data_IF_713698021000
#
_entry.id   IF_713698021000
#
_cell.length_a   1.000
_cell.length_b   1.000
_cell.length_c   1.000
_cell.angle_alpha   90.00
_cell.angle_beta   90.00
_cell.angle_gamma   90.00
#
_symmetry.space_group_name_H-M   'P 1'
#
loop_
_entity.id
_entity.type
_entity.pdbx_description
1 polymer ?
#
# COMPACT_ATOMS: atom_id res chain seq x y z
N UNK A 1 51.70 20.61 0.36
CA UNK A 1 50.72 21.08 1.04
C UNK A 1 49.00 21.26 0.42
N UNK A 2 49.14 22.05 -1.01
CA UNK A 2 48.48 22.31 -2.05
C UNK A 2 47.47 20.77 -2.35
N UNK A 3 48.16 19.71 -2.77
CA UNK A 3 47.47 18.29 -2.89
C UNK A 3 46.54 17.78 -1.91
N UNK A 4 46.96 18.18 -0.70
CA UNK A 4 46.01 17.22 0.65
C UNK A 4 44.68 18.60 1.09
N UNK A 5 44.69 19.96 0.06
CA UNK A 5 43.90 20.12 0.23
C UNK A 5 42.35 20.18 -0.78
N UNK A 6 43.05 19.41 -1.94
CA UNK A 6 42.10 19.17 -2.90
C UNK A 6 41.15 17.70 -2.74
N UNK A 7 41.95 16.79 -1.95
CA UNK A 7 41.10 15.95 -1.18
C UNK A 7 40.02 15.90 0.01
N UNK A 8 40.11 17.12 0.16
CA UNK A 8 39.01 17.60 1.28
C UNK A 8 37.65 18.00 0.88
N UNK A 9 37.98 18.17 -0.34
CA UNK A 9 36.32 18.88 -0.78
C UNK A 9 35.82 17.97 -1.54
N UNK A 10 36.28 16.42 -1.32
CA UNK A 10 35.61 15.07 -2.26
C UNK A 10 34.28 14.84 -1.61
N UNK A 11 33.81 15.11 -0.05
CA UNK A 11 32.87 14.72 0.39
C UNK A 11 31.38 15.52 -0.17
N UNK A 12 31.67 15.07 -1.22
CA UNK A 12 29.93 15.49 -2.23
C UNK A 12 29.26 15.26 -1.26
N UNK A 13 28.68 15.73 -0.33
CA UNK A 13 26.73 16.06 -0.01
C UNK A 13 26.11 15.20 -0.97
N UNK A 14 26.00 13.55 -1.18
CA UNK A 14 25.27 14.02 -2.18
C UNK A 14 23.49 14.28 -1.88
N UNK A 15 23.49 14.62 -1.88
CA UNK A 15 21.92 15.81 -1.57
C UNK A 15 20.69 15.05 -2.23
N UNK A 16 20.57 13.73 -2.29
CA UNK A 16 19.13 12.65 -2.48
C UNK A 16 17.92 14.21 -2.29
N UNK A 17 17.86 14.17 -3.61
CA UNK A 17 16.40 15.20 -3.46
C UNK A 17 15.28 14.17 -3.80
N UNK A 18 14.55 14.28 -2.54
CA UNK A 18 13.54 13.24 -2.09
C UNK A 18 13.03 12.85 -3.57
N UNK A 19 12.95 11.35 -3.62
CA UNK A 19 12.46 10.78 -5.42
C UNK A 19 10.51 11.65 -5.08
N UNK A 20 10.42 12.29 -6.47
CA UNK A 20 8.82 12.85 -6.03
C UNK A 20 8.23 11.81 -6.20
N UNK A 21 6.57 12.42 -5.23
CA UNK A 21 5.82 10.89 -4.82
C UNK A 21 4.31 11.62 -5.07
N UNK A 22 3.76 10.62 -5.25
CA UNK A 22 2.13 11.17 -6.10
C UNK A 22 1.52 11.24 -4.21
N UNK A 23 0.80 12.20 -4.37
CA UNK A 23 -0.46 11.99 -3.12
C UNK A 23 -1.15 10.29 -2.96
N UNK A 24 -1.46 10.67 -1.86
CA UNK A 24 -2.31 9.60 -1.22
C UNK A 24 -3.56 9.50 -2.14
N UNK A 25 -4.09 8.17 -2.66
CA UNK A 25 -5.35 7.95 -3.26
C UNK A 25 -6.68 8.95 -2.39
N UNK A 26 -6.84 9.90 -3.25
CA UNK A 26 -7.92 10.74 -2.74
C UNK A 26 -9.80 10.16 -3.58
N UNK A 27 -10.29 8.98 -3.19
CA UNK A 27 -11.33 8.67 -3.36
C UNK A 27 -12.32 8.72 -2.43
N UNK A 28 -14.08 8.90 -2.73
CA UNK A 28 -14.54 8.85 -1.60
C UNK A 28 -14.30 6.94 -1.16
N UNK A 29 -14.36 7.05 0.56
CA UNK A 29 -14.70 6.40 1.42
C UNK A 29 -15.91 5.24 1.07
N UNK A 30 -16.85 5.75 0.17
CA UNK A 30 -18.00 4.74 -0.10
C UNK A 30 -17.59 4.16 -1.02
N UNK A 31 -16.76 4.51 -2.80
CA UNK A 31 -16.41 3.84 -3.52
C UNK A 31 -15.35 2.95 -2.88
N UNK A 32 -14.81 3.08 -2.21
CA UNK A 32 -14.01 1.62 -1.83
C UNK A 32 -14.21 0.72 -0.89
N UNK A 33 -15.20 1.48 0.09
CA UNK A 33 -16.28 0.37 0.88
C UNK A 33 -16.85 -0.46 0.02
N UNK A 34 -17.66 0.10 -1.29
CA UNK A 34 -18.66 -0.53 -2.12
C UNK A 34 -17.68 -1.55 -2.63
N UNK A 35 -16.28 -1.22 -3.59
CA UNK A 35 -15.66 -2.09 -4.38
C UNK A 35 -15.14 -3.17 -3.24
N UNK A 36 -14.66 -3.50 -1.60
CA UNK A 36 -14.25 -3.80 -0.56
C UNK A 36 -15.31 -5.16 -0.37
N UNK A 37 -16.95 -4.53 -0.32
CA UNK A 37 -17.78 -5.26 0.13
C UNK A 37 -18.49 -6.00 -1.19
N UNK A 38 -18.32 -5.52 -2.91
CA UNK A 38 -18.68 -6.47 -3.94
C UNK A 38 -17.44 -7.58 -4.79
N UNK A 39 -16.28 -7.37 -3.77
CA UNK A 39 -15.13 -8.26 -4.31
C UNK A 39 -15.06 -9.10 -3.07
N UNK A 40 -14.98 -8.59 -1.72
CA UNK A 40 -14.38 -9.34 -0.27
C UNK A 40 -15.36 -10.22 0.08
N UNK A 41 -14.67 -11.33 0.59
CA UNK A 41 -16.30 -11.96 1.47
C UNK A 41 -16.81 -10.80 3.11
N UNK A 42 -17.88 -11.19 3.20
CA UNK A 42 -18.35 -10.32 4.20
C UNK A 42 -17.72 -10.24 5.37
N UNK A 43 -16.52 -11.61 6.40
CA UNK A 43 -16.52 -11.24 7.54
C UNK A 43 -14.83 -10.56 7.55
N UNK A 44 -14.51 -9.94 5.63
CA UNK A 44 -13.40 -9.48 5.98
C UNK A 44 -12.93 -8.63 6.85
N UNK A 45 -12.06 -8.97 7.64
CA UNK A 45 -11.95 -7.29 8.73
C UNK A 45 -11.33 -6.52 8.18
N UNK A 46 -11.57 -4.95 9.25
CA UNK A 46 -11.01 -4.03 8.54
C UNK A 46 -8.88 -3.75 8.76
N UNK A 47 -8.64 -4.77 9.45
CA UNK A 47 -7.00 -5.10 9.45
C UNK A 47 -6.45 -5.78 8.46
N UNK A 48 -7.53 -6.71 8.12
CA UNK A 48 -7.18 -7.23 6.69
C UNK A 48 -7.49 -6.05 5.25
N UNK A 49 -8.35 -5.21 5.20
CA UNK A 49 -8.90 -4.34 4.12
C UNK A 49 -7.35 -3.21 4.19
N UNK A 50 -6.99 -2.63 5.36
CA UNK A 50 -6.05 -2.22 5.80
C UNK A 50 -4.60 -2.76 5.17
N UNK A 51 -3.83 -4.07 5.14
CA UNK A 51 -3.26 -4.79 4.99
C UNK A 51 -3.28 -4.69 3.39
N UNK A 52 -3.89 -5.15 2.70
CA UNK A 52 -4.26 -4.82 1.11
C UNK A 52 -4.64 -3.80 0.76
N UNK A 53 -4.33 -2.58 1.71
CA UNK A 53 -4.13 -1.12 0.92
C UNK A 53 -3.15 -0.51 0.73
N UNK A 54 -2.56 -0.84 1.91
CA UNK A 54 -0.85 -0.77 2.41
C UNK A 54 -0.05 -1.51 1.03
N UNK A 55 -0.25 -2.55 1.12
CA UNK A 55 0.33 -3.33 0.03
C UNK A 55 0.03 -3.05 -1.31
N UNK A 56 -0.72 -2.45 -1.54
CA UNK A 56 -0.99 -1.55 -3.21
C UNK A 56 -0.34 -0.52 -3.14
N UNK A 57 -0.05 0.31 -2.19
CA UNK A 57 0.34 1.57 -2.37
C UNK A 57 1.40 1.66 -2.36
N UNK A 58 2.24 0.91 -1.17
CA UNK A 58 3.56 0.63 -0.73
C UNK A 58 4.27 -0.16 -2.04
N UNK A 59 3.96 -0.65 -3.42
CA UNK A 59 4.46 -1.70 -4.30
C UNK A 59 4.06 -0.88 -5.75
N UNK A 60 4.60 0.53 -5.96
CA UNK A 60 4.18 0.98 -7.51
C UNK A 60 4.73 0.35 -7.98
N UNK A 61 6.09 0.11 -8.23
CA UNK A 61 6.93 -0.46 -9.11
C UNK A 61 6.35 -1.66 -9.65
N UNK A 62 5.62 -2.45 -8.90
CA UNK A 62 5.54 -3.67 -9.01
C UNK A 62 4.02 -3.32 -9.86
N UNK A 63 2.84 -2.63 -9.74
CA UNK A 63 1.92 -2.45 -10.03
C UNK A 63 2.04 -1.71 -11.54
N UNK A 64 3.06 -1.15 -11.91
CA UNK A 64 3.49 -0.34 -13.35
C UNK A 64 4.21 -1.47 -13.83
N UNK A 65 5.01 -2.97 -13.86
CA UNK A 65 5.39 -3.42 -14.54
C UNK A 65 3.43 -4.73 -14.67
N UNK A 66 2.95 -4.75 -13.40
CA UNK A 66 1.42 -5.21 -13.83
C UNK A 66 0.71 -5.10 -14.88
N UNK A 67 0.88 -3.41 -15.12
CA UNK A 67 -0.04 -2.44 -15.63
C UNK A 67 0.42 -2.80 -17.50
N UNK A 68 1.85 -2.63 -17.36
CA UNK A 68 2.11 -2.85 -18.84
C UNK A 68 1.92 -3.87 -19.39
N UNK A 69 2.05 -5.07 -18.81
CA UNK A 69 1.81 -6.37 -19.24
C UNK A 69 0.37 -6.37 -19.75
N UNK A 70 -0.42 -5.74 -18.93
CA UNK A 70 -1.91 -6.12 -19.40
C UNK A 70 -2.13 -4.88 -20.44
N UNK A 71 -1.33 -3.90 -20.75
CA UNK A 71 -1.45 -3.11 -21.50
C UNK A 71 -0.31 -3.18 -23.30
N UNK A 72 -0.65 -4.18 -23.78
CA UNK A 72 0.97 -4.38 -24.82
C UNK A 72 0.99 -2.92 -25.38
N UNK A 73 2.55 -2.70 -25.88
CA UNK A 73 2.35 -1.84 -26.96
C UNK A 73 2.84 -2.27 -28.09
N UNK A 74 3.74 -3.17 -28.25
CA UNK A 74 4.19 -3.86 -29.60
C UNK A 74 3.69 -5.19 -29.55
N UNK A 75 4.21 -4.85 -31.45
CA UNK A 75 3.25 -6.05 -32.14
C UNK A 75 3.71 -7.43 -31.10
N UNK A 76 3.32 -8.63 -30.82
CA UNK A 76 3.72 -10.10 -30.51
C UNK A 76 3.69 -9.73 -29.39
N UNK A 77 3.18 -8.83 -28.47
CA UNK A 77 3.14 -8.75 -27.21
C UNK A 77 2.26 -9.56 -26.41
N UNK A 78 1.50 -10.50 -25.68
CA UNK A 78 0.91 -11.40 -24.80
C UNK A 78 0.14 -10.10 -24.19
N UNK A 79 -1.17 -10.02 -24.37
CA UNK A 79 -2.19 -9.24 -23.13
C UNK A 79 -2.38 -10.01 -22.67
N UNK A 80 -2.41 -9.70 -20.72
CA UNK A 80 -2.65 -10.70 -19.66
C UNK A 80 -3.46 -9.77 -18.94
N UNK A 81 -4.14 -10.31 -18.48
CA UNK A 81 -5.25 -9.70 -17.34
C UNK A 81 -4.53 -10.36 -16.19
N UNK A 82 -3.78 -11.44 -15.48
CA UNK A 82 -3.39 -11.50 -14.61
C UNK A 82 -1.78 -11.73 -14.49
N UNK A 83 -1.07 -10.90 -14.05
CA UNK A 83 0.34 -10.97 -14.82
C UNK A 83 1.10 -11.69 -13.51
N UNK A 84 2.56 -12.12 -13.70
CA UNK A 84 3.14 -12.63 -12.65
C UNK A 84 3.84 -12.08 -11.61
N UNK A 85 3.74 -10.67 -11.97
CA UNK A 85 3.69 -9.37 -10.76
C UNK A 85 2.69 -9.56 -9.88
N UNK A 86 1.84 -9.07 -10.08
CA UNK A 86 0.44 -9.58 -9.54
C UNK A 86 0.17 -10.92 -8.38
N UNK A 87 0.54 -11.53 -9.43
CA UNK A 87 0.57 -13.29 -8.85
C UNK A 87 1.62 -12.84 -7.93
N UNK A 88 2.85 -12.54 -7.75
CA UNK A 88 4.09 -13.08 -6.75
C UNK A 88 3.74 -11.83 -5.69
N UNK A 89 2.39 -10.69 -5.98
CA UNK A 89 1.86 -9.63 -4.82
C UNK A 89 1.05 -10.65 -3.91
N UNK A 90 0.33 -11.06 -4.23
CA UNK A 90 -0.95 -12.08 -4.04
C UNK A 90 0.04 -13.03 -3.02
N UNK A 91 0.86 -13.73 -3.42
CA UNK A 91 1.51 -14.95 -2.79
C UNK A 91 2.05 -14.17 -1.33
N UNK A 92 2.79 -12.84 -1.88
CA UNK A 92 3.36 -11.88 -0.36
C UNK A 92 2.38 -11.52 0.51
N UNK A 93 1.13 -11.24 -0.05
CA UNK A 93 0.07 -10.69 0.63
C UNK A 93 -0.69 -11.48 1.47
N UNK A 94 -0.49 -12.94 0.99
CA UNK A 94 -0.91 -14.90 1.49
C UNK A 94 -0.41 -14.79 2.75
N UNK A 95 1.13 -15.02 2.77
CA UNK A 95 1.74 -15.16 3.51
C UNK A 95 1.95 -14.27 4.85
N UNK A 96 1.90 -13.18 4.47
CA UNK A 96 1.98 -11.81 5.30
C UNK A 96 0.55 -11.68 5.90
N UNK A 97 -0.80 -11.89 5.97
CA UNK A 97 -2.03 -11.99 6.93
C UNK A 97 -2.10 -13.45 7.06
N UNK A 98 -1.59 -14.61 6.52
CA UNK A 98 -1.96 -16.26 7.12
C UNK A 98 -3.19 -16.80 6.61
N UNK A 99 -3.25 -17.66 6.57
CA UNK A 99 -4.39 -18.78 5.94
C UNK A 99 -5.74 -18.56 6.64
N UNK A 100 -6.07 -18.34 7.73
CA UNK A 100 -7.15 -18.28 8.03
C UNK A 100 -7.94 -16.93 7.99
N UNK A 101 -7.00 -15.49 7.76
CA UNK A 101 -7.46 -13.96 7.41
C UNK A 101 -7.81 -13.91 5.41
N UNK A 102 -6.54 -15.27 5.05
CA UNK A 102 -6.93 -15.14 3.45
C UNK A 102 -8.12 -15.51 3.09
N UNK A 103 -8.65 -16.54 3.74
CA UNK A 103 -9.63 -16.85 3.73
C UNK A 103 -11.02 -16.28 3.74
N UNK A 104 -11.02 -15.18 4.69
CA UNK A 104 -12.23 -14.02 4.39
C UNK A 104 -12.02 -13.39 3.19
N UNK A 105 -11.27 -13.02 2.44
CA UNK A 105 -10.91 -12.82 1.42
C UNK A 105 -11.64 -13.23 -0.41
N UNK A 106 -12.26 -14.17 -0.07
CA UNK A 106 -13.32 -15.34 -0.81
C UNK A 106 -14.78 -15.16 -0.50
N UNK A 107 -15.62 -14.85 -1.51
CA UNK A 107 -17.05 -15.26 -1.33
C UNK A 107 -16.92 -16.84 -1.08
N UNK A 108 -17.94 -17.09 -0.46
CA UNK A 108 -18.86 -18.68 -0.31
C UNK A 108 -19.08 -18.97 -1.10
N UNK A 109 -19.42 -18.44 -2.25
CA UNK A 109 -19.79 -18.88 -3.66
C UNK A 109 -18.25 -19.54 -4.56
N UNK A 110 -17.38 -18.24 -4.41
CA UNK A 110 -15.97 -19.03 -4.46
C UNK A 110 -15.71 -20.39 -4.05
N UNK A 111 -15.06 -19.67 -2.55
CA UNK A 111 -14.90 -21.47 -1.96
C UNK A 111 -15.70 -22.55 -2.10
N UNK A 112 -16.83 -22.14 -2.47
CA UNK A 112 -17.72 -23.80 -2.84
C UNK A 112 -17.47 -24.50 -3.89
N UNK A 113 -16.97 -23.67 -4.87
CA UNK A 113 -15.79 -24.23 -6.15
C UNK A 113 -14.68 -25.08 -5.99
N UNK A 114 -14.26 -24.96 -4.63
CA UNK A 114 -12.99 -25.30 -3.84
C UNK A 114 -12.15 -25.32 -4.74
N UNK A 115 -11.68 -24.21 -5.26
CA UNK A 115 -10.49 -23.94 -5.77
C UNK A 115 -9.24 -24.25 -5.66
N UNK A 116 -8.21 -25.44 -6.58
CA UNK A 116 -7.10 -25.52 -5.95
C UNK A 116 -6.21 -24.37 -5.78
N UNK A 117 -4.71 -24.37 -5.36
CA UNK A 117 -4.04 -23.04 -4.81
C UNK A 117 -4.07 -22.37 -5.51
N UNK A 118 -3.98 -22.64 -6.61
CA UNK A 118 -4.00 -21.62 -8.05
C UNK A 118 -4.89 -20.68 -8.42
N UNK A 119 -6.00 -21.80 -8.64
CA UNK A 119 -7.26 -21.12 -8.66
C UNK A 119 -7.42 -19.56 -7.40
N UNK A 120 -7.24 -20.34 -6.29
CA UNK A 120 -7.43 -18.97 -5.04
C UNK A 120 -6.25 -17.80 -5.57
N UNK A 121 -5.48 -17.87 -5.64
CA UNK A 121 -4.39 -17.36 -6.37
C UNK A 121 -4.53 -16.28 -7.42
N UNK A 122 -5.30 -16.91 -8.24
CA UNK A 122 -5.97 -16.19 -9.61
C UNK A 122 -7.16 -15.29 -9.18
N UNK A 123 -8.12 -15.47 -8.58
CA UNK A 123 -9.03 -15.12 -8.20
C UNK A 123 -8.64 -14.40 -6.77
N UNK A 124 -7.79 -14.19 -6.17
CA UNK A 124 -6.96 -12.95 -5.14
C UNK A 124 -6.46 -12.08 -6.26
N UNK A 125 -5.71 -12.48 -7.12
CA UNK A 125 -5.22 -11.82 -8.11
C UNK A 125 -5.61 -10.63 -8.77
N UNK A 126 -7.10 -11.18 -9.67
CA UNK A 126 -8.38 -10.38 -10.23
C UNK A 126 -8.79 -9.45 -8.96
N UNK A 127 -9.00 -9.71 -8.11
CA UNK A 127 -9.69 -8.50 -6.80
C UNK A 127 -8.68 -7.66 -6.86
N UNK A 128 -7.29 -7.88 -6.17
CA UNK A 128 -6.18 -6.84 -6.25
C UNK A 128 -6.33 -6.14 -7.71
N UNK A 129 -6.40 -6.10 -9.13
CA UNK A 129 -6.44 -5.70 -9.76
C UNK A 129 -7.35 -5.03 -9.58
N UNK A 130 -9.06 -5.19 -9.50
CA UNK A 130 -9.93 -4.11 -9.26
C UNK A 130 -9.56 -3.41 -8.26
N UNK A 131 -9.09 -3.49 -7.04
CA UNK A 131 -8.93 -2.48 -6.23
C UNK A 131 -7.93 -1.69 -6.57
N UNK A 132 -6.72 -1.86 -7.09
CA UNK A 132 -5.86 -1.45 -7.47
C UNK A 132 -6.54 0.06 -8.88
N UNK A 133 -7.31 -0.61 -9.71
CA UNK A 133 -8.12 0.16 -10.08
C UNK A 133 -8.82 1.46 -9.53
N UNK A 134 -9.45 0.79 -8.95
CA UNK A 134 -10.32 1.93 -7.87
C UNK A 134 -9.75 2.71 -6.99
N UNK A 135 -8.38 2.37 -6.38
CA UNK A 135 -7.24 3.37 -5.86
C UNK A 135 -6.97 4.18 -7.03
N UNK A 136 -7.18 4.32 -8.28
CA UNK A 136 -6.27 4.52 -9.17
C UNK A 136 -4.87 4.79 -9.37
N UNK A 137 -4.67 3.75 -8.63
CA UNK A 137 -3.21 2.75 -9.16
C UNK A 137 -2.76 1.96 -10.35
N UNK A 138 -3.29 2.87 -11.45
CA UNK A 138 -3.00 2.37 -12.53
C UNK A 138 -2.00 3.73 -13.56
N UNK A 139 -1.33 2.93 -14.31
CA UNK A 139 -0.20 4.31 -14.78
C UNK A 139 -1.31 4.64 -16.63
N UNK A 140 -2.22 3.38 -16.41
CA UNK A 140 -3.27 3.61 -17.61
C UNK A 140 -4.31 4.10 -17.49
N UNK A 141 -4.92 4.93 -18.25
CA UNK A 141 -6.86 5.13 -18.20
C UNK A 141 -7.52 4.50 -18.40
N UNK A 142 -8.52 4.67 -18.04
CA UNK A 142 -9.91 3.97 -18.77
C UNK A 142 -9.86 3.06 -20.21
N UNK A 143 -9.13 3.98 -21.29
CA UNK A 143 -9.08 3.80 -22.77
C UNK A 143 -7.95 3.02 -23.04
N UNK A 144 -7.05 2.91 -22.05
CA UNK A 144 -5.50 2.12 -22.27
C UNK A 144 -4.98 3.37 -22.53
N UNK A 145 -4.87 4.23 -22.34
CA UNK A 145 -3.37 4.64 -23.14
C UNK A 145 -2.84 5.38 -21.93
N UNK A 146 -1.46 5.24 -22.09
CA UNK A 146 -0.23 5.11 -20.92
C UNK A 146 -0.39 6.71 -20.26
N UNK A 147 -0.72 7.12 -18.87
CA UNK A 147 -0.72 8.24 -18.42
C UNK A 147 0.94 9.20 -18.22
N UNK A 148 1.31 7.94 -17.30
CA UNK A 148 2.60 8.66 -16.70
C UNK A 148 2.68 7.13 -15.10
N UNK A 149 4.18 7.04 -15.02
CA UNK A 149 4.54 5.93 -14.34
C UNK A 149 4.43 6.23 -12.85
N UNK A 150 3.58 5.31 -12.14
CA UNK A 150 3.03 5.30 -10.84
C UNK A 150 4.45 5.67 -10.14
N UNK A 151 5.03 7.18 -9.32
CA UNK A 151 5.16 6.91 -8.25
C UNK A 151 5.40 6.96 -6.73
N UNK A 152 6.16 6.38 -5.98
CA UNK A 152 5.84 5.83 -4.80
C UNK A 152 4.98 7.35 -4.21
N UNK A 153 3.50 6.43 -2.91
CA UNK A 153 3.26 7.25 -3.16
C UNK A 153 3.42 8.08 -1.31
N UNK A 154 3.47 9.41 -0.95
CA UNK A 154 3.33 9.92 0.13
C UNK A 154 2.26 9.46 0.93
N UNK A 155 2.72 9.23 2.06
CA UNK A 155 1.62 9.22 3.47
C UNK A 155 1.17 10.28 4.11
N UNK A 156 2.07 11.51 3.80
CA UNK A 156 1.80 12.52 4.59
C UNK A 156 0.70 13.02 5.26
N UNK A 157 -1.11 12.59 4.00
CA UNK A 157 -2.19 12.54 4.34
C UNK A 157 -3.12 12.01 5.55
N UNK A 158 -2.27 10.73 5.86
CA UNK A 158 -2.14 9.73 6.48
C UNK A 158 -1.42 9.32 7.81
N UNK A 159 -0.45 9.98 7.83
CA UNK A 159 0.14 10.31 9.01
C UNK A 159 -0.64 10.61 10.58
N UNK A 160 -0.82 10.18 11.86
CA UNK A 160 -1.39 9.88 12.95
C UNK A 160 -0.65 11.97 13.81
N UNK A 161 -2.00 12.50 13.70
CA UNK A 161 -1.73 13.37 15.01
C UNK A 161 -1.38 13.41 15.56
N UNK A 162 0.09 13.60 16.59
CA UNK A 162 1.21 13.13 17.65
C UNK A 162 0.36 14.49 18.52
N UNK A 163 0.13 14.01 19.76
CA UNK A 163 0.50 14.73 20.56
C UNK A 163 1.56 14.57 21.81
N UNK A 164 2.18 15.66 22.32
CA UNK A 164 3.14 15.15 23.02
C UNK A 164 2.82 15.33 24.31
N UNK A 165 2.57 14.07 24.93
CA UNK A 165 1.78 14.38 26.56
C UNK A 165 3.36 13.59 27.22
N UNK A 166 3.08 13.83 28.68
CA UNK A 166 3.99 13.17 29.46
C UNK A 166 3.82 11.73 29.66
N UNK A 167 4.33 10.81 29.53
CA UNK A 167 4.72 9.80 29.75
C UNK A 167 4.30 8.91 31.03
N UNK A 168 3.82 9.80 31.88
CA UNK A 168 3.65 9.49 33.40
C UNK A 168 2.70 10.42 34.12
N UNK A 169 1.49 9.98 34.17
CA UNK A 169 0.25 10.64 35.30
C UNK A 169 0.87 10.12 36.68
N UNK A 170 1.61 9.65 36.88
CA UNK A 170 2.06 9.56 38.24
C UNK A 170 3.06 10.54 39.20
N UNK A 171 2.98 11.00 40.03
CA UNK A 171 4.25 12.08 40.44
C UNK A 171 5.45 11.06 41.06
N UNK A 172 6.37 11.75 40.83
CA UNK A 172 8.10 11.22 40.43
C UNK A 172 8.79 11.22 42.38
N UNK A 173 7.69 12.00 42.97
CA UNK A 173 7.89 12.66 44.53
C UNK A 173 7.06 12.00 45.77
N UNK A 174 7.50 11.79 47.03
CA UNK A 174 7.19 11.27 47.93
C UNK A 174 5.84 12.44 48.03
N UNK A 175 5.87 13.61 48.13
CA UNK A 175 4.96 14.46 49.04
C UNK A 175 3.93 14.99 47.39
N UNK A 176 3.33 13.69 46.99
CA UNK A 176 2.06 14.23 46.03
C UNK A 176 1.64 14.72 46.04
N UNK A 177 1.06 15.81 45.95
CA UNK A 177 -0.02 17.08 45.81
C UNK A 177 -1.47 16.58 45.12
N UNK A 178 -2.27 15.90 45.12
CA UNK A 178 -3.33 15.38 44.73
C UNK A 178 -4.13 15.91 43.71
N UNK A 179 -3.60 17.23 43.22
CA UNK A 179 -3.98 18.32 42.10
C UNK A 179 -2.93 18.37 41.27
N UNK A 180 -1.75 18.02 41.10
CA UNK A 180 -0.65 18.34 40.16
C UNK A 180 -1.02 17.72 39.14
N UNK A 181 -1.91 17.96 38.14
CA UNK A 181 -1.36 17.98 36.44
C UNK A 181 -1.90 19.74 36.28
N UNK A 182 -0.90 20.55 36.92
CA UNK A 182 -0.99 21.80 36.60
C UNK A 182 -0.28 22.48 35.48
N UNK A 183 -1.17 22.01 34.33
CA UNK A 183 -0.88 22.96 32.98
C UNK A 183 -0.28 24.40 33.45
N UNK A 184 0.38 24.96 33.45
CA UNK A 184 1.09 26.12 33.23
C UNK A 184 0.64 26.84 31.98
N UNK A 185 -0.16 27.44 31.51
CA UNK A 185 0.15 27.93 30.15
C UNK A 185 0.87 28.92 30.43
#
# INVERSE_FOLDING_TARGET
>A
ILVWFLTWSSVVSFTYAASPQHPFPNIPFSLFSDTVQSHFGTDVSLATVLAILFTLVENPDLLNLHFRQKNPQCSGENKTQVSGWIIALVNSLMTKIGDKRAETLFSERELGRHPDKKGRINLLSRKLDKIAICLKLSPYDSRGNYKEKLLPISHDEIEPAYVICTPSFICGTLDCQPRCLTQST
#
